data_IF_021950911905
#
_entry.id   IF_021950911905
#
_cell.length_a   1.000
_cell.length_b   1.000
_cell.length_c   1.000
_cell.angle_alpha   90.00
_cell.angle_beta   90.00
_cell.angle_gamma   90.00
#
_symmetry.space_group_name_H-M   'P 1'
#
loop_
_entity.id
_entity.type
_entity.pdbx_description
1 polymer ?
#
# COMPACT_ATOMS: atom_id res chain seq x y z
N UNK A 1 41.60 11.21 -25.28
CA UNK A 1 41.68 10.68 -24.25
C UNK A 1 40.55 9.73 -24.05
N UNK A 2 40.70 8.16 -24.67
CA UNK A 2 40.17 7.21 -24.46
C UNK A 2 39.82 6.62 -23.27
N UNK A 3 38.38 6.56 -22.52
CA UNK A 3 38.71 5.55 -21.16
C UNK A 3 38.47 3.88 -21.29
N UNK A 4 39.04 3.24 -20.59
CA UNK A 4 39.37 1.96 -21.10
C UNK A 4 37.70 1.28 -20.72
N UNK A 5 37.65 0.32 -21.83
CA UNK A 5 36.82 -0.62 -21.74
C UNK A 5 37.08 -1.63 -20.53
N UNK A 6 36.46 -1.84 -19.51
CA UNK A 6 36.38 -3.01 -18.47
C UNK A 6 35.53 -3.83 -18.56
N UNK A 7 35.61 -5.38 -19.03
CA UNK A 7 34.53 -6.74 -19.39
C UNK A 7 34.95 -6.97 -18.17
N UNK A 8 34.10 -7.21 -17.04
CA UNK A 8 33.16 -7.81 -15.64
C UNK A 8 32.92 -9.04 -16.29
N UNK A 9 33.30 -10.02 -15.94
CA UNK A 9 32.82 -11.56 -16.02
C UNK A 9 32.27 -12.06 -14.96
N UNK A 10 31.06 -11.96 -15.00
CA UNK A 10 29.89 -12.72 -14.12
C UNK A 10 30.28 -14.24 -13.29
N UNK A 11 30.74 -14.22 -12.35
CA UNK A 11 30.87 -15.69 -11.73
C UNK A 11 29.25 -15.31 -11.02
N UNK A 12 28.59 -16.59 -11.56
CA UNK A 12 27.57 -17.16 -10.70
C UNK A 12 28.27 -17.89 -9.61
N UNK A 13 27.75 -17.62 -8.22
CA UNK A 13 27.40 -18.31 -6.92
C UNK A 13 26.26 -18.22 -6.50
N UNK A 14 25.14 -19.46 -6.50
CA UNK A 14 23.78 -18.92 -6.04
C UNK A 14 23.93 -19.55 -4.55
N UNK A 15 22.85 -18.67 -3.53
CA UNK A 15 22.91 -18.22 -2.23
C UNK A 15 22.70 -17.53 -1.57
N UNK A 16 21.27 -17.58 -1.30
CA UNK A 16 20.67 -16.99 0.02
C UNK A 16 21.22 -15.98 0.78
N UNK A 17 21.66 -15.06 0.18
CA UNK A 17 22.29 -13.94 0.92
C UNK A 17 21.24 -12.02 1.11
N UNK A 18 20.53 -12.33 -0.48
CA UNK A 18 20.28 -10.99 -0.66
C UNK A 18 19.00 -10.91 -0.75
N UNK A 19 17.98 -11.46 0.40
CA UNK A 19 16.25 -11.51 0.90
C UNK A 19 16.44 -10.53 1.42
N UNK A 20 17.34 -10.24 2.38
CA UNK A 20 17.27 -9.13 3.29
C UNK A 20 17.70 -7.33 3.51
N UNK A 21 18.60 -7.77 2.25
CA UNK A 21 19.43 -6.37 1.55
C UNK A 21 17.70 -5.15 0.81
N UNK A 22 16.80 -6.04 0.68
CA UNK A 22 15.67 -5.57 -0.26
C UNK A 22 14.96 -4.51 1.17
N UNK A 23 15.25 -5.05 2.25
CA UNK A 23 14.63 -4.39 3.14
C UNK A 23 15.18 -2.86 3.97
N UNK A 24 16.26 -3.03 3.72
CA UNK A 24 17.36 -2.51 4.23
C UNK A 24 17.59 -1.05 3.60
N UNK A 25 16.97 -0.65 2.05
CA UNK A 25 16.83 0.54 1.01
C UNK A 25 15.80 1.08 1.79
N UNK A 26 14.61 0.54 2.13
CA UNK A 26 13.28 1.50 2.52
C UNK A 26 13.92 2.22 4.22
N UNK A 27 14.40 1.53 4.88
CA UNK A 27 15.22 1.83 6.15
C UNK A 27 16.06 3.24 6.08
N UNK A 28 16.65 3.26 4.95
CA UNK A 28 17.80 4.59 4.81
C UNK A 28 17.29 5.56 4.33
N UNK A 29 16.38 5.28 3.28
CA UNK A 29 15.65 6.26 2.41
C UNK A 29 14.84 7.97 3.85
N UNK A 30 14.28 6.78 4.61
CA UNK A 30 13.77 7.65 5.85
C UNK A 30 14.83 8.59 6.51
N UNK A 31 15.67 7.79 6.72
CA UNK A 31 16.95 8.50 7.75
C UNK A 31 17.73 9.58 7.54
N UNK A 32 17.53 9.73 6.42
CA UNK A 32 18.09 11.02 5.70
C UNK A 32 17.21 12.34 5.84
N UNK A 33 15.82 12.13 6.81
CA UNK A 33 15.18 13.15 7.04
C UNK A 33 15.02 13.26 8.20
N UNK A 34 16.05 14.34 8.82
CA UNK A 34 16.04 14.50 10.39
C UNK A 34 14.78 15.28 10.69
N UNK A 35 13.87 14.79 11.54
CA UNK A 35 12.51 15.34 12.27
C UNK A 35 13.15 15.91 13.77
N UNK A 36 12.72 16.46 14.08
CA UNK A 36 13.23 17.28 15.36
C UNK A 36 12.16 16.95 16.75
N UNK A 37 12.41 16.75 17.89
CA UNK A 37 11.42 15.99 19.15
C UNK A 37 10.35 16.64 19.08
N UNK A 38 8.94 15.77 18.92
CA UNK A 38 7.66 16.70 19.42
C UNK A 38 8.09 16.23 20.88
N UNK A 39 7.95 17.17 21.96
CA UNK A 39 7.93 16.42 23.37
C UNK A 39 5.97 16.60 23.45
N UNK A 40 6.31 15.48 24.65
CA UNK A 40 5.04 14.93 25.60
C UNK A 40 4.61 15.64 26.27
N UNK A 41 3.89 16.46 27.02
CA UNK A 41 3.69 16.73 28.30
C UNK A 41 2.39 16.11 28.75
N UNK A 42 2.26 15.13 29.74
CA UNK A 42 1.72 14.34 29.92
C UNK A 42 0.74 15.56 31.09
N UNK A 43 -0.36 14.34 31.23
CA UNK A 43 -1.71 15.05 31.93
C UNK A 43 -1.66 15.11 33.32
N UNK A 44 -2.78 16.01 33.84
CA UNK A 44 -2.95 16.39 35.04
C UNK A 44 -4.71 16.28 35.05
N UNK A 45 -5.52 16.14 36.12
CA UNK A 45 -6.60 15.98 35.85
C UNK A 45 -7.26 17.08 36.69
N UNK A 46 -9.08 16.97 35.96
CA UNK A 46 -10.32 17.52 36.65
C UNK A 46 -11.10 16.42 36.89
N UNK A 47 -11.64 16.44 37.71
CA UNK A 47 -12.72 15.67 38.08
C UNK A 47 -14.27 17.10 37.81
N UNK A 48 -15.22 16.03 37.68
CA UNK A 48 -16.71 16.96 38.44
C UNK A 48 -17.52 18.27 38.21
N UNK A 49 -18.29 18.35 37.61
CA UNK A 49 -19.37 19.74 38.30
C UNK A 49 -20.58 19.34 36.74
N UNK A 50 -21.96 19.57 37.79
CA UNK A 50 -23.25 19.02 38.04
C UNK A 50 -23.88 19.56 37.15
N UNK A 51 -24.84 19.25 36.11
CA UNK A 51 -26.80 19.58 36.07
C UNK A 51 -27.15 20.53 35.07
N UNK A 52 -28.06 20.09 34.45
CA UNK A 52 -29.50 20.99 34.17
C UNK A 52 -29.16 21.27 32.70
N UNK A 53 -30.33 20.80 31.80
CA UNK A 53 -32.04 20.39 32.03
C UNK A 53 -32.33 20.86 30.40
N UNK A 54 -33.37 19.92 29.98
CA UNK A 54 -34.69 19.86 29.27
C UNK A 54 -34.32 20.42 27.66
N UNK A 55 -34.88 19.59 27.17
CA UNK A 55 -36.25 20.11 26.17
C UNK A 55 -36.31 20.52 24.69
N UNK A 56 -36.60 19.79 23.79
CA UNK A 56 -37.71 20.10 22.64
C UNK A 56 -36.93 20.55 21.54
N UNK A 57 -37.57 19.52 19.97
CA UNK A 57 -37.40 19.78 18.90
C UNK A 57 -36.71 18.71 17.96
N UNK A 58 -38.50 18.12 17.45
CA UNK A 58 -37.85 17.66 15.82
C UNK A 58 -37.11 18.16 14.91
N UNK A 59 -35.80 17.87 14.55
CA UNK A 59 -35.73 17.67 13.20
C UNK A 59 -35.14 16.55 12.44
N UNK A 60 -35.80 16.04 12.02
CA UNK A 60 -35.38 14.80 11.01
C UNK A 60 -34.32 15.48 9.70
N UNK A 61 -33.16 15.68 10.23
CA UNK A 61 -32.32 16.58 9.49
C UNK A 61 -31.49 14.76 8.35
N UNK A 62 -32.02 15.76 6.92
CA UNK A 62 -31.48 14.18 5.98
C UNK A 62 -29.44 14.26 5.96
N UNK A 63 -29.84 13.27 5.75
CA UNK A 63 -28.31 12.49 5.74
C UNK A 63 -27.82 13.08 4.49
N UNK A 64 -26.88 14.48 4.84
CA UNK A 64 -26.43 14.85 3.79
C UNK A 64 -25.62 14.10 2.82
N UNK A 65 -25.79 14.15 1.36
CA UNK A 65 -25.47 13.33 0.39
C UNK A 65 -23.91 13.72 0.14
N UNK A 66 -22.88 13.15 0.85
CA UNK A 66 -21.79 13.77 0.16
C UNK A 66 -21.19 13.43 -1.26
N UNK A 67 -21.21 14.29 -1.34
CA UNK A 67 -20.06 14.47 -2.85
C UNK A 67 -19.20 13.75 -3.32
N UNK A 68 -19.76 12.11 -3.78
CA UNK A 68 -18.54 11.12 -4.40
C UNK A 68 -17.69 11.80 -5.13
N UNK A 69 -17.73 12.87 -5.95
CA UNK A 69 -16.77 13.44 -7.03
C UNK A 69 -15.70 14.07 -6.37
N UNK A 70 -15.55 14.04 -5.00
CA UNK A 70 -13.66 14.01 -4.44
C UNK A 70 -13.27 13.04 -4.32
N UNK A 71 -13.78 11.58 -4.54
CA UNK A 71 -13.36 10.01 -4.40
C UNK A 71 -12.78 9.92 -5.53
N UNK A 72 -13.35 10.12 -6.62
CA UNK A 72 -13.10 9.79 -8.27
C UNK A 72 -11.20 10.38 -8.27
N UNK A 73 -10.84 9.21 -8.63
CA UNK A 73 -9.41 9.61 -9.03
C UNK A 73 -9.20 11.09 -10.33
N UNK A 74 -8.91 11.94 -10.58
CA UNK A 74 -8.14 13.07 -11.38
C UNK A 74 -7.80 12.71 -12.81
N UNK A 75 -7.60 12.95 -13.66
CA UNK A 75 -7.29 12.34 -14.62
C UNK A 75 -5.91 11.92 -14.51
N UNK A 76 -4.85 12.80 -13.72
CA UNK A 76 -3.35 12.69 -13.57
C UNK A 76 -3.20 11.54 -12.28
N UNK A 77 -4.15 11.46 -11.62
CA UNK A 77 -3.66 10.03 -10.93
C UNK A 77 -4.67 8.88 -11.79
N UNK A 78 -5.51 8.80 -12.40
CA UNK A 78 -6.25 7.86 -12.91
C UNK A 78 -4.87 7.26 -13.97
N UNK A 79 -4.11 8.08 -14.30
CA UNK A 79 -3.01 7.66 -15.90
C UNK A 79 -1.87 7.08 -14.90
N UNK A 80 -1.34 7.69 -13.66
CA UNK A 80 -0.17 7.42 -12.92
C UNK A 80 -0.63 5.74 -12.38
N UNK A 81 -2.31 5.43 -11.91
CA UNK A 81 -2.40 4.21 -11.06
C UNK A 81 -2.53 3.13 -12.68
N UNK A 82 -2.88 3.66 -13.91
CA UNK A 82 -2.79 2.75 -15.52
C UNK A 82 -1.14 2.56 -15.61
N UNK A 83 -0.52 3.70 -15.60
CA UNK A 83 1.04 3.34 -15.65
C UNK A 83 1.75 2.26 -14.71
N UNK A 84 1.28 2.65 -13.23
CA UNK A 84 1.60 1.63 -12.03
C UNK A 84 1.77 0.64 -12.65
N UNK A 85 1.02 -0.13 -13.03
CA UNK A 85 0.32 -1.66 -13.55
C UNK A 85 0.71 -1.56 -15.24
N UNK A 86 1.66 -1.08 -15.88
CA UNK A 86 1.73 -1.60 -17.09
C UNK A 86 2.98 -1.02 -17.05
N UNK A 87 4.20 -2.66 -17.62
CA UNK A 87 5.42 -2.56 -17.74
C UNK A 87 5.79 -1.73 -19.12
N UNK A 88 7.10 -1.16 -18.96
CA UNK A 88 7.86 -0.20 -19.88
C UNK A 88 7.15 0.90 -19.65
N UNK A 89 6.40 1.74 -18.64
CA UNK A 89 5.96 2.89 -18.34
C UNK A 89 7.19 3.22 -17.58
N UNK A 90 7.00 4.63 -17.52
CA UNK A 90 7.74 5.82 -16.37
C UNK A 90 6.20 6.39 -15.90
N UNK A 91 7.14 5.65 -13.89
CA UNK A 91 6.43 6.62 -13.28
C UNK A 91 7.03 8.29 -13.29
N UNK A 92 8.52 8.42 -13.45
CA UNK A 92 8.93 9.81 -13.21
C UNK A 92 10.28 9.80 -12.80
N UNK A 93 10.61 10.88 -12.34
CA UNK A 93 11.80 10.89 -12.13
C UNK A 93 12.58 10.63 -10.42
N UNK A 94 13.47 9.82 -10.06
CA UNK A 94 14.22 9.90 -8.55
C UNK A 94 14.09 10.92 -8.35
N UNK A 95 13.75 11.89 -7.04
CA UNK A 95 13.66 12.80 -6.69
C UNK A 95 15.45 13.03 -6.40
N UNK A 96 16.36 12.76 -5.69
CA UNK A 96 17.38 12.68 -5.27
C UNK A 96 18.93 12.60 -6.43
N UNK A 97 17.96 12.04 -7.74
CA UNK A 97 18.76 11.72 -8.39
C UNK A 97 18.18 11.88 -9.97
N UNK A 98 17.43 13.25 -10.45
CA UNK A 98 16.83 13.46 -11.39
C UNK A 98 17.33 13.49 -12.68
N UNK A 99 18.23 12.25 -12.90
CA UNK A 99 18.44 11.78 -14.39
C UNK A 99 17.94 10.36 -14.24
N UNK A 100 17.84 9.78 -13.50
CA UNK A 100 17.28 8.65 -13.27
C UNK A 100 15.79 8.70 -13.20
N UNK A 101 15.04 7.54 -14.03
CA UNK A 101 13.95 7.57 -14.75
C UNK A 101 13.78 5.89 -13.68
N UNK A 102 12.40 6.17 -13.21
CA UNK A 102 11.55 5.21 -12.25
C UNK A 102 10.59 4.54 -13.53
N UNK A 103 10.88 3.27 -13.75
CA UNK A 103 10.34 2.71 -14.78
C UNK A 103 9.44 1.19 -14.70
N UNK A 104 8.48 1.16 -14.50
CA UNK A 104 7.96 -0.16 -14.12
C UNK A 104 8.23 -1.33 -15.32
N UNK A 105 9.35 -2.37 -14.60
CA UNK A 105 9.68 -3.24 -15.26
C UNK A 105 8.87 -4.47 -15.35
N UNK A 106 8.11 -4.77 -14.45
CA UNK A 106 7.24 -5.97 -14.58
C UNK A 106 5.96 -6.11 -13.65
N UNK A 107 5.29 -6.85 -13.95
CA UNK A 107 4.00 -7.34 -13.13
C UNK A 107 3.98 -8.30 -12.96
N UNK A 108 4.04 -8.81 -11.97
CA UNK A 108 4.08 -10.66 -11.30
C UNK A 108 3.15 -10.44 -10.45
N UNK A 109 2.49 -11.79 -10.62
CA UNK A 109 1.47 -12.33 -10.12
C UNK A 109 2.88 -13.22 -9.04
N UNK A 110 1.85 -13.09 -7.62
CA UNK A 110 2.39 -13.14 -6.31
C UNK A 110 1.79 -14.65 -5.65
N UNK A 111 0.74 -14.14 -5.75
CA UNK A 111 -0.36 -15.47 -5.04
C UNK A 111 -1.63 -15.17 -5.05
N UNK A 112 -2.54 -16.28 -4.87
CA UNK A 112 -3.90 -16.13 -4.66
C UNK A 112 -4.12 -15.63 -3.35
N UNK A 113 -5.53 -14.77 -2.93
CA UNK A 113 -5.52 -14.12 -1.53
C UNK A 113 -7.53 -14.68 -1.40
N UNK A 114 -7.36 -15.54 -0.21
CA UNK A 114 -8.99 -16.02 0.07
C UNK A 114 -9.23 -15.16 1.25
N UNK A 115 -10.62 -14.39 0.41
CA UNK A 115 -11.81 -13.52 0.93
C UNK A 115 -12.88 -14.26 1.18
N UNK A 116 -13.16 -14.89 2.24
CA UNK A 116 -14.10 -15.81 2.22
C UNK A 116 -15.49 -15.00 2.80
N UNK A 117 -14.72 -14.34 3.21
CA UNK A 117 -16.03 -12.85 3.88
C UNK A 117 -16.87 -12.11 2.97
N UNK A 118 -15.75 -11.90 1.32
CA UNK A 118 -15.87 -10.37 1.03
C UNK A 118 -15.69 -8.99 1.52
N UNK A 119 -15.59 -9.08 2.72
CA UNK A 119 -14.68 -7.56 3.55
C UNK A 119 -13.15 -7.73 3.42
N UNK A 120 -12.99 -6.96 2.96
CA UNK A 120 -11.54 -6.67 2.50
C UNK A 120 -10.85 -5.59 3.82
N UNK A 121 -10.01 -6.00 4.41
CA UNK A 121 -9.51 -5.09 5.46
C UNK A 121 -7.73 -4.91 4.06
N UNK A 122 -7.44 -3.97 4.56
CA UNK A 122 -6.29 -3.06 4.30
C UNK A 122 -5.76 -2.38 5.15
N UNK A 123 -4.09 -2.80 5.91
CA UNK A 123 -3.30 -1.93 6.80
C UNK A 123 -2.59 -2.73 6.81
N UNK A 124 -1.40 -1.86 8.05
CA UNK A 124 -0.15 -2.10 8.61
C UNK A 124 -0.62 -3.75 9.45
N UNK A 125 -0.12 -4.89 9.04
CA UNK A 125 -0.24 -5.96 10.06
C UNK A 125 0.44 -5.63 11.81
N UNK A 126 1.66 -4.35 11.85
CA UNK A 126 1.92 -4.07 13.21
C UNK A 126 0.98 -3.89 14.17
N UNK A 127 1.23 -4.28 15.61
CA UNK A 127 0.00 -3.54 16.47
C UNK A 127 0.19 -1.92 16.57
N UNK A 128 -0.94 -1.49 17.07
CA UNK A 128 -0.61 0.05 17.25
C UNK A 128 -0.92 0.80 15.62
N UNK A 129 -0.81 -0.08 14.65
CA UNK A 129 -0.83 1.06 13.22
C UNK A 129 -2.18 0.80 12.85
N UNK A 130 -2.36 1.49 11.77
CA UNK A 130 -3.85 2.07 11.56
C UNK A 130 -4.63 0.52 10.20
N UNK A 131 -5.25 0.30 10.18
CA UNK A 131 -5.84 -0.80 9.49
C UNK A 131 -7.21 -0.33 9.10
N UNK A 132 -7.98 -0.18 8.02
CA UNK A 132 -9.05 -0.40 7.21
C UNK A 132 -9.75 -1.93 7.14
N UNK A 133 -11.06 -2.08 7.43
CA UNK A 133 -11.92 -2.74 6.30
C UNK A 133 -12.88 -1.49 5.57
N UNK A 134 -12.54 -2.29 4.18
CA UNK A 134 -13.11 -1.75 3.31
C UNK A 134 -14.63 -1.49 3.70
N UNK A 135 -15.85 -0.15 3.28
CA UNK A 135 -16.79 -0.09 2.77
C UNK A 135 -17.57 -0.58 1.61
N UNK A 136 -16.97 -1.02 0.52
CA UNK A 136 -17.47 -1.75 -0.28
C UNK A 136 -17.11 -3.06 -0.28
N UNK A 137 -18.26 -4.02 -0.77
CA UNK A 137 -17.75 -5.86 -0.52
C UNK A 137 -17.31 -5.94 -1.79
N UNK A 138 -16.27 -7.35 -1.91
CA UNK A 138 -15.95 -7.51 -3.26
C UNK A 138 -16.61 -8.81 -3.43
N UNK A 139 -17.03 -9.78 -4.35
CA UNK A 139 -17.22 -11.21 -4.54
C UNK A 139 -16.45 -11.98 -3.45
N UNK A 140 -17.00 -12.71 -2.68
CA UNK A 140 -16.50 -13.74 -1.81
C UNK A 140 -16.01 -14.56 -2.47
N UNK A 141 -14.30 -15.07 -2.16
CA UNK A 141 -13.56 -16.10 -3.01
C UNK A 141 -12.13 -15.59 -2.55
N UNK A 142 -11.66 -16.45 -3.92
CA UNK A 142 -10.11 -16.38 -4.53
C UNK A 142 -9.98 -15.49 -5.02
N UNK A 143 -9.07 -14.45 -4.62
CA UNK A 143 -8.40 -12.88 -5.78
C UNK A 143 -7.35 -13.22 -6.20
N UNK A 144 -6.39 -12.82 -7.28
CA UNK A 144 -5.35 -13.06 -8.01
C UNK A 144 -4.74 -11.63 -7.15
N UNK A 145 -3.58 -11.70 -6.68
CA UNK A 145 -2.53 -10.16 -5.99
C UNK A 145 -1.33 -9.96 -7.41
N UNK A 146 -1.38 -9.38 -7.68
CA UNK A 146 -0.16 -8.60 -8.29
C UNK A 146 0.46 -7.53 -7.80
N UNK A 147 1.76 -7.92 -8.06
CA UNK A 147 2.72 -6.48 -7.70
C UNK A 147 3.60 -5.89 -8.77
N UNK A 148 3.24 -4.77 -8.76
CA UNK A 148 4.45 -4.14 -10.14
C UNK A 148 5.83 -3.56 -9.38
N UNK A 149 6.40 -3.86 -10.43
CA UNK A 149 8.30 -4.13 -9.61
C UNK A 149 8.57 -3.01 -10.61
N UNK A 150 9.77 -1.71 -10.20
CA UNK A 150 10.08 -1.01 -10.58
C UNK A 150 11.95 -1.32 -10.68
N UNK A 151 11.98 -0.94 -11.72
CA UNK A 151 14.18 -0.81 -11.61
C UNK A 151 14.26 0.36 -11.31
N UNK A 152 15.30 0.83 -10.71
CA UNK A 152 16.28 2.43 -11.00
C UNK A 152 17.39 1.65 -10.49
N UNK A 153 18.41 2.33 -11.00
CA UNK A 153 19.95 2.52 -10.49
C UNK A 153 19.74 3.34 -9.09
N UNK A 154 20.55 3.06 -7.93
CA UNK A 154 21.03 3.91 -7.18
C UNK A 154 22.51 3.38 -6.59
N UNK A 155 22.81 4.34 -6.03
CA UNK A 155 24.34 4.27 -4.97
C UNK A 155 23.88 4.28 -3.74
N UNK A 156 25.16 3.18 -3.10
CA UNK A 156 24.42 3.28 -1.63
C UNK A 156 26.16 2.89 -1.62
N UNK A 157 26.68 3.62 -0.49
CA UNK A 157 28.38 3.59 -0.20
C UNK A 157 29.26 3.78 -1.32
N UNK A 158 29.03 4.17 -2.20
CA UNK A 158 29.87 4.52 -3.57
C UNK A 158 29.66 3.59 -4.13
N UNK A 159 28.88 1.73 -4.07
CA UNK A 159 28.16 1.13 -5.02
C UNK A 159 27.32 1.15 -5.47
N UNK A 160 27.38 0.48 -7.28
CA UNK A 160 26.11 0.87 -7.71
C UNK A 160 25.27 -0.03 -7.62
N UNK A 161 23.61 -0.06 -7.19
CA UNK A 161 22.50 -1.39 -7.40
C UNK A 161 21.98 -1.14 -8.43
N UNK A 162 21.56 -2.27 -9.02
CA UNK A 162 20.17 -2.18 -9.48
C UNK A 162 18.90 -1.96 -8.37
N UNK A 163 18.40 -1.52 -7.91
CA UNK A 163 17.50 -1.76 -7.09
C UNK A 163 16.08 -2.12 -7.96
N UNK A 164 15.41 -2.85 -7.03
CA UNK A 164 13.95 -3.18 -7.52
C UNK A 164 12.96 -2.63 -6.32
N UNK A 165 12.08 -2.12 -6.15
CA UNK A 165 11.31 -1.73 -5.69
C UNK A 165 9.83 -1.55 -6.17
N UNK A 166 8.93 -2.23 -5.45
CA UNK A 166 7.27 -1.92 -5.65
C UNK A 166 6.94 -0.64 -6.05
N UNK A 167 6.20 -0.30 -7.63
CA UNK A 167 5.56 0.35 -7.51
C UNK A 167 3.85 0.60 -7.28
N UNK A 168 3.68 -0.66 -6.97
CA UNK A 168 1.81 -0.92 -6.25
C UNK A 168 1.73 -2.33 -6.63
N UNK A 169 0.84 -2.76 -5.58
CA UNK A 169 0.26 -3.89 -5.77
C UNK A 169 -1.15 -3.36 -5.80
N UNK A 170 -2.28 -5.10 -6.29
CA UNK A 170 -3.29 -4.84 -6.57
C UNK A 170 -3.92 -6.45 -6.65
N UNK A 171 -5.40 -6.61 -5.71
CA UNK A 171 -6.38 -7.56 -5.80
C UNK A 171 -6.90 -7.31 -7.53
N UNK A 172 -6.66 -8.32 -8.13
CA UNK A 172 -8.11 -8.81 -9.39
C UNK A 172 -9.17 -9.23 -8.62
N UNK A 173 -10.06 -8.63 -9.03
CA UNK A 173 -11.21 -9.10 -8.06
C UNK A 173 -12.27 -9.51 -9.70
N UNK A 174 -12.13 -8.78 -10.87
CA UNK A 174 -12.43 -9.41 -12.10
C UNK A 174 -11.76 -8.69 -13.06
N UNK A 175 -11.84 -9.80 -14.42
CA UNK A 175 -10.59 -9.83 -15.63
C UNK A 175 -11.20 -8.48 -16.48
N UNK A 176 -12.41 -7.85 -15.53
CA UNK A 176 -12.79 -6.55 -16.63
C UNK A 176 -12.04 -5.57 -16.65
N UNK A 177 -11.68 -4.74 -17.90
CA UNK A 177 -11.02 -3.62 -17.47
C UNK A 177 -11.40 -2.64 -16.86
N UNK A 178 -10.74 -1.86 -16.00
CA UNK A 178 -11.14 -0.78 -15.76
C UNK A 178 -11.36 0.40 -16.37
N UNK A 179 -12.57 1.13 -16.29
CA UNK A 179 -13.04 2.20 -16.82
C UNK A 179 -12.87 3.66 -15.92
N UNK A 180 -12.57 3.35 -14.25
CA UNK A 180 -12.76 4.61 -13.45
C UNK A 180 -11.84 4.31 -12.38
N UNK A 181 -11.00 4.91 -11.86
CA UNK A 181 -10.66 5.39 -10.46
C UNK A 181 -11.28 5.95 -9.39
N UNK A 182 -11.44 4.90 -8.12
CA UNK A 182 -11.95 6.37 -6.80
C UNK A 182 -11.32 5.56 -5.95
N UNK A 183 -11.25 6.54 -4.96
CA UNK A 183 -10.74 6.20 -3.37
C UNK A 183 -12.02 4.75 -2.42
N UNK A 184 -10.59 4.49 -1.95
CA UNK A 184 -11.80 3.29 -0.93
C UNK A 184 -11.59 3.46 0.18
N UNK A 185 -12.88 3.64 0.77
CA UNK A 185 -12.88 4.05 1.82
C UNK A 185 -13.58 3.20 2.95
N UNK A 186 -12.92 3.17 4.32
CA UNK A 186 -13.44 2.71 5.12
C UNK A 186 -15.16 2.29 5.90
N UNK A 187 -15.56 1.34 6.70
CA UNK A 187 -16.94 0.99 6.52
C UNK A 187 -16.96 2.11 8.23
N UNK A 188 -16.04 2.63 8.97
CA UNK A 188 -15.92 3.86 10.18
C UNK A 188 -15.64 4.95 9.63
N UNK A 189 -15.60 5.40 8.17
CA UNK A 189 -15.11 6.56 7.13
C UNK A 189 -16.27 6.49 5.90
N UNK A 190 -17.11 6.31 5.92
CA UNK A 190 -18.61 6.24 5.72
C UNK A 190 -18.59 7.86 5.69
N UNK A 191 -19.51 8.31 4.57
CA UNK A 191 -19.59 9.75 4.01
C UNK A 191 -20.23 10.45 4.97
N UNK A 192 -21.32 9.76 5.34
CA UNK A 192 -22.33 10.22 6.13
C UNK A 192 -21.83 10.93 7.54
N UNK A 193 -20.83 10.41 7.69
CA UNK A 193 -20.32 10.14 9.22
C UNK A 193 -18.94 10.80 9.08
N UNK A 194 -18.37 12.11 8.24
CA UNK A 194 -17.03 12.51 8.08
C UNK A 194 -17.22 14.00 8.11
N UNK A 195 -16.55 14.76 8.61
CA UNK A 195 -16.50 16.14 8.08
C UNK A 195 -15.86 15.98 6.75
N UNK A 196 -16.51 17.09 5.71
CA UNK A 196 -15.88 17.18 4.44
C UNK A 196 -14.63 16.99 4.02
N UNK A 197 -13.60 17.54 4.74
CA UNK A 197 -12.30 17.63 5.15
C UNK A 197 -11.24 16.39 5.40
N UNK A 198 -11.89 15.55 5.00
CA UNK A 198 -10.73 14.31 6.09
C UNK A 198 -11.23 13.09 5.13
N UNK A 199 -11.34 13.30 4.10
CA UNK A 199 -10.53 11.49 3.56
C UNK A 199 -9.44 11.02 4.02
N UNK A 200 -9.14 10.60 5.10
CA UNK A 200 -8.32 10.40 5.91
C UNK A 200 -7.68 8.50 5.31
N UNK A 201 -6.45 9.37 4.53
CA UNK A 201 -5.79 8.33 4.53
C UNK A 201 -4.89 7.11 5.35
N UNK A 202 -4.82 6.34 5.37
CA UNK A 202 -3.92 5.63 6.37
C UNK A 202 -2.10 5.71 6.37
N UNK A 203 -1.86 5.79 7.75
CA UNK A 203 -0.34 5.99 8.13
C UNK A 203 0.28 4.44 8.33
N UNK A 204 1.66 4.27 7.42
CA UNK A 204 2.36 3.04 7.36
C UNK A 204 3.73 3.52 7.73
N UNK A 205 3.97 3.26 9.05
CA UNK A 205 4.98 3.66 9.25
C UNK A 205 6.59 2.55 9.63
N UNK A 206 6.19 1.35 9.07
CA UNK A 206 6.37 0.07 8.63
C UNK A 206 7.29 -0.32 7.50
N UNK A 207 6.76 0.61 6.58
CA UNK A 207 6.77 0.09 4.67
C UNK A 207 6.21 -1.02 4.46
N UNK A 208 5.09 -1.81 5.45
CA UNK A 208 4.34 -2.74 5.15
C UNK A 208 2.71 -2.89 5.61
N UNK A 209 2.24 -3.05 4.49
CA UNK A 209 0.59 -3.02 4.45
C UNK A 209 0.50 -4.46 4.41
N UNK A 210 -0.60 -4.94 4.18
CA UNK A 210 -1.61 -6.35 3.63
C UNK A 210 -3.04 -5.88 3.50
N UNK A 211 -3.25 -7.32 2.63
CA UNK A 211 -4.18 -7.82 2.42
C UNK A 211 -5.28 -8.35 3.20
N UNK A 212 -6.38 -8.61 3.49
CA UNK A 212 -6.38 -9.86 4.78
C UNK A 212 -8.50 -9.58 4.91
N UNK A 213 -8.77 -10.91 5.24
CA UNK A 213 -10.17 -10.26 4.98
C UNK A 213 -10.94 -10.22 6.85
N UNK A 214 -11.40 -9.15 6.53
CA UNK A 214 -11.70 -8.10 7.72
C UNK A 214 -11.96 -9.10 9.14
N UNK A 215 -12.90 -10.14 9.13
CA UNK A 215 -13.40 -10.29 10.31
C UNK A 215 -12.33 -11.55 10.94
N UNK A 216 -11.40 -11.83 10.08
CA UNK A 216 -10.05 -12.42 10.50
C UNK A 216 -8.71 -11.96 10.87
N UNK A 217 -9.02 -10.28 11.00
CA UNK A 217 -7.98 -9.45 11.06
C UNK A 217 -6.91 -10.03 11.82
N UNK A 218 -7.88 -10.32 13.57
CA UNK A 218 -6.84 -10.16 14.14
C UNK A 218 -5.98 -11.79 14.80
N UNK A 219 -6.77 -12.89 13.90
CA UNK A 219 -6.00 -14.19 13.71
C UNK A 219 -4.81 -14.57 12.74
N UNK A 220 -4.81 -13.84 11.80
CA UNK A 220 -4.28 -13.36 10.86
C UNK A 220 -2.98 -12.75 10.79
N UNK A 221 -3.33 -11.57 11.48
CA UNK A 221 -2.11 -10.84 11.76
C UNK A 221 -1.09 -11.13 13.11
N UNK A 222 -1.71 -11.90 14.08
CA UNK A 222 -0.80 -12.36 15.36
C UNK A 222 0.05 -13.70 14.83
N UNK A 223 0.45 -14.65 14.07
CA UNK A 223 1.17 -15.21 13.70
C UNK A 223 2.07 -14.59 12.08
N UNK A 224 2.01 -13.63 11.70
CA UNK A 224 2.75 -12.85 11.21
C UNK A 224 3.48 -11.89 12.23
N UNK A 225 2.87 -11.39 12.93
CA UNK A 225 3.69 -10.68 14.31
C UNK A 225 4.87 -11.39 14.97
N UNK A 226 4.36 -12.39 15.47
CA UNK A 226 5.11 -14.05 16.25
C UNK A 226 6.10 -13.68 15.00
N UNK A 227 6.48 -13.95 13.79
CA UNK A 227 7.06 -14.59 13.31
C UNK A 227 8.41 -13.16 12.83
N UNK A 228 7.81 -12.06 12.88
CA UNK A 228 8.78 -10.74 12.45
C UNK A 228 9.57 -10.64 13.90
N UNK A 229 8.74 -10.40 14.85
CA UNK A 229 9.17 -10.51 16.26
C UNK A 229 10.03 -11.46 16.95
N UNK A 230 10.30 -12.63 16.43
CA UNK A 230 10.89 -13.85 16.78
C UNK A 230 12.60 -13.05 16.23
N UNK A 231 13.53 -13.35 17.17
CA UNK A 231 14.95 -12.87 16.81
C UNK A 231 15.17 -13.98 16.42
N UNK A 232 16.60 -13.89 15.78
CA UNK A 232 17.14 -14.97 15.45
C UNK A 232 18.04 -15.92 16.42
N UNK A 233 18.30 -17.04 15.71
CA UNK A 233 17.70 -18.24 14.70
C UNK A 233 16.28 -18.01 15.33
N UNK A 234 15.51 -17.98 14.05
CA UNK A 234 13.74 -17.84 14.18
C UNK A 234 13.41 -19.67 13.92
N UNK A 235 12.44 -19.82 15.26
CA UNK A 235 11.83 -20.47 15.58
C UNK A 235 10.90 -21.37 14.30
N UNK A 236 10.04 -22.38 14.38
CA UNK A 236 8.96 -22.48 13.65
C UNK A 236 8.15 -21.62 13.12
N UNK A 237 7.92 -21.27 11.63
CA UNK A 237 7.61 -19.87 10.69
C UNK A 237 5.68 -20.71 10.52
N UNK A 238 5.37 -19.77 10.79
CA UNK A 238 3.32 -20.25 10.77
C UNK A 238 3.25 -19.11 9.61
N UNK A 239 4.15 -18.35 9.00
CA UNK A 239 4.43 -17.71 7.36
C UNK A 239 4.60 -19.20 6.41
N UNK A 240 3.92 -18.51 5.15
CA UNK A 240 4.40 -18.47 3.71
C UNK A 240 5.30 -17.66 3.36
N UNK A 241 6.64 -18.03 2.94
CA UNK A 241 7.34 -17.03 2.01
C UNK A 241 6.87 -16.69 0.54
N UNK A 242 6.99 -15.54 0.39
CA UNK A 242 6.39 -15.22 -1.23
C UNK A 242 7.45 -14.19 -1.83
N UNK A 243 7.17 -14.50 -3.03
CA UNK A 243 8.33 -13.88 -4.19
C UNK A 243 8.36 -11.78 -3.74
N UNK A 244 9.65 -11.18 -3.65
CA UNK A 244 10.04 -10.04 -3.16
C UNK A 244 9.95 -9.77 -1.71
N UNK A 245 10.28 -10.57 -0.99
CA UNK A 245 10.04 -10.64 0.25
C UNK A 245 8.72 -10.15 1.15
N UNK A 246 7.43 -10.87 0.28
CA UNK A 246 6.26 -10.80 0.91
C UNK A 246 6.03 -12.01 1.96
N UNK A 247 5.11 -11.56 2.80
CA UNK A 247 4.84 -13.17 3.28
C UNK A 247 2.73 -13.12 3.57
N UNK A 248 2.60 -14.42 3.98
CA UNK A 248 1.39 -14.64 3.75
C UNK A 248 0.91 -15.50 5.16
N UNK A 249 -0.30 -15.28 5.45
CA UNK A 249 -0.50 -15.66 6.29
C UNK A 249 -2.29 -17.29 6.03
N UNK A 250 -2.45 -17.98 6.40
CA UNK A 250 -4.03 -18.69 6.32
C UNK A 250 -4.09 -19.51 7.21
N UNK A 251 -5.67 -19.02 7.85
CA UNK A 251 -6.08 -18.99 8.78
C UNK A 251 -6.92 -20.62 8.44
N UNK A 252 -6.48 -21.84 8.82
CA UNK A 252 -7.69 -23.20 8.38
C UNK A 252 -9.16 -22.67 9.07
N UNK A 253 -9.27 -22.06 10.15
CA UNK A 253 -10.53 -22.21 10.46
C UNK A 253 -11.67 -21.34 10.08
N UNK A 254 -11.33 -20.21 9.09
CA UNK A 254 -12.26 -19.50 8.05
C UNK A 254 -11.93 -19.86 6.76
N UNK A 255 -10.75 -20.41 6.33
CA UNK A 255 -9.68 -20.63 5.47
C UNK A 255 -9.24 -19.20 4.52
N UNK A 256 -9.45 -17.96 5.66
CA UNK A 256 -9.13 -16.78 4.81
C UNK A 256 -7.17 -16.60 4.80
N UNK A 257 -7.22 -15.58 4.19
CA UNK A 257 -5.66 -15.30 3.88
C UNK A 257 -5.45 -14.23 4.12
N UNK A 258 -4.37 -13.54 4.74
CA UNK A 258 -2.92 -11.96 4.75
C UNK A 258 -2.02 -12.22 4.15
N UNK A 259 -1.83 -11.40 3.10
CA UNK A 259 -0.97 -11.17 2.14
C UNK A 259 -0.17 -9.95 2.15
N UNK A 260 0.76 -9.91 3.16
CA UNK A 260 1.93 -8.26 3.29
C UNK A 260 2.00 -7.89 1.31
N UNK A 261 2.04 -6.92 1.81
CA UNK A 261 2.06 -5.72 0.65
C UNK A 261 3.49 -4.86 1.35
N UNK A 262 4.67 -4.49 0.29
CA UNK A 262 5.31 -3.53 0.31
C UNK A 262 4.44 -2.22 -0.25
N UNK A 263 4.94 -1.24 0.80
CA UNK A 263 3.94 0.04 0.87
C UNK A 263 5.24 0.84 1.44
N UNK A 264 4.69 1.99 0.63
CA UNK A 264 6.15 3.31 0.79
C UNK A 264 5.70 3.78 2.50
N UNK A 265 6.96 4.24 3.22
CA UNK A 265 6.27 4.86 4.64
C UNK A 265 5.68 6.09 4.45
N UNK A 266 5.12 6.27 5.34
CA UNK A 266 3.84 7.15 5.62
C UNK A 266 2.56 6.69 4.55
N UNK A 267 2.19 7.92 4.13
CA UNK A 267 0.35 7.60 3.63
C UNK A 267 -0.15 7.05 2.72
N UNK A 268 -0.75 6.13 2.64
CA UNK A 268 -1.25 5.52 1.55
C UNK A 268 -2.72 5.50 1.43
N UNK A 269 -2.85 5.49 0.42
CA UNK A 269 -4.37 5.29 -0.77
C UNK A 269 -4.35 3.92 -0.97
N UNK A 270 -5.95 3.51 -0.76
CA UNK A 270 -6.10 2.32 -1.30
C UNK A 270 -7.36 2.49 -2.72
N UNK A 271 -7.25 2.17 -3.72
CA UNK A 271 -7.48 2.24 -4.97
C UNK A 271 -8.67 1.54 -5.48
N UNK A 272 -9.95 2.31 -5.77
CA UNK A 272 -10.37 1.18 -6.42
C UNK A 272 -11.04 1.55 -7.77
N UNK A 273 -10.36 0.46 -8.43
CA UNK A 273 -11.08 0.18 -9.75
C UNK A 273 -12.17 0.04 -10.05
N UNK A 274 -13.41 0.20 -11.08
CA UNK A 274 -14.13 0.12 -11.53
C UNK A 274 -14.37 0.15 -13.08
N UNK A 275 -15.39 -0.99 -13.06
CA UNK A 275 -15.29 -1.53 -14.46
C UNK A 275 -16.73 -0.61 -15.47
N UNK A 276 -16.85 -0.45 -16.23
CA UNK A 276 -18.19 0.50 -17.32
C UNK A 276 -19.04 0.08 -16.63
N UNK A 277 -19.96 -1.07 -15.61
CA UNK A 277 -20.81 -1.03 -15.15
C UNK A 277 -20.92 -0.57 -13.65
N UNK A 278 -19.63 -0.37 -12.84
CA UNK A 278 -19.63 0.48 -11.82
C UNK A 278 -19.43 -0.69 -10.72
N UNK A 279 -18.62 -2.07 -11.23
CA UNK A 279 -18.46 -3.20 -10.15
C UNK A 279 -16.85 -3.08 -10.20
N UNK A 280 -16.54 -3.63 -8.63
CA UNK A 280 -15.08 -3.42 -8.38
C UNK A 280 -14.30 -4.83 -9.56
N UNK A 281 -13.64 -4.12 -10.37
CA UNK A 281 -12.06 -4.98 -11.13
C UNK A 281 -11.49 -4.88 -10.18
N UNK A 282 -10.70 -4.01 -9.95
CA UNK A 282 -9.65 -4.12 -9.35
C UNK A 282 -9.68 -3.52 -7.39
N UNK A 283 -8.78 -3.87 -6.69
CA UNK A 283 -8.24 -3.20 -5.32
C UNK A 283 -6.91 -3.01 -5.06
N UNK A 284 -6.56 -1.60 -5.61
CA UNK A 284 -5.09 -1.26 -5.40
C UNK A 284 -4.33 -0.51 -4.49
N UNK A 285 -3.43 -0.56 -4.63
CA UNK A 285 -2.64 0.29 -3.26
C UNK A 285 -1.20 0.71 -4.01
N UNK A 286 -0.79 2.10 -3.97
CA UNK A 286 0.28 2.34 -4.82
C UNK A 286 0.90 3.26 -4.13
N UNK A 287 2.26 3.76 -3.52
CA UNK A 287 3.22 4.63 -2.77
C UNK A 287 2.45 6.00 -3.44
N UNK A 288 2.24 6.63 -2.36
CA UNK A 288 1.97 8.44 -2.70
C UNK A 288 3.34 8.83 -3.51
N UNK A 289 2.96 9.69 -4.43
CA UNK A 289 3.67 10.31 -5.55
C UNK A 289 4.44 11.44 -5.07
N UNK A 290 4.63 11.40 -3.75
CA UNK A 290 5.72 12.73 -3.38
C UNK A 290 7.01 12.27 -2.91
N UNK A 291 7.47 10.94 -3.29
CA UNK A 291 8.63 10.65 -3.51
C UNK A 291 9.47 10.67 -5.13
N UNK A 292 8.28 10.82 -6.44
CA UNK A 292 8.68 11.43 -8.15
C UNK A 292 7.75 11.99 -8.25
N UNK A 293 8.30 13.29 -8.42
CA UNK A 293 7.91 14.39 -9.26
C UNK A 293 6.90 13.66 -10.71
N UNK A 294 5.30 13.73 -10.36
CA UNK A 294 4.34 13.62 -11.36
C UNK A 294 4.28 14.51 -12.47
N UNK A 295 5.19 15.64 -12.44
CA UNK A 295 5.17 16.66 -13.37
C UNK A 295 6.24 16.05 -14.66
N UNK A 296 6.90 15.12 -14.57
CA UNK A 296 7.89 14.48 -14.98
C UNK A 296 7.61 12.79 -15.48
N UNK A 297 6.41 12.79 -15.41
CA UNK A 297 5.60 11.72 -16.29
C UNK A 297 5.41 12.07 -17.71
N UNK A 298 6.12 11.21 -18.11
CA UNK A 298 6.07 11.65 -19.73
C UNK A 298 5.40 10.10 -19.89
N UNK A 299 3.89 10.40 -20.39
CA UNK A 299 3.08 9.41 -20.56
C UNK A 299 3.75 9.10 -22.23
N UNK A 300 3.91 7.92 -22.55
CA UNK A 300 3.25 7.78 -23.99
C UNK A 300 1.60 8.26 -24.68
N UNK A 301 1.85 9.66 -25.00
CA UNK A 301 0.77 9.70 -25.72
C UNK A 301 0.22 9.02 -26.57
N UNK A 302 -1.21 8.35 -26.22
CA UNK A 302 -1.55 7.61 -27.59
C UNK A 302 -2.00 8.47 -28.46
N UNK A 303 -2.05 9.31 -28.67
CA UNK A 303 -2.68 10.47 -29.72
C UNK A 303 -1.92 11.09 -30.11
N UNK A 304 -0.27 10.71 -30.30
CA UNK A 304 0.65 11.28 -31.14
C UNK A 304 1.20 10.46 -32.06
#
# INVERSE_FOLDING_TARGET
MRLPSARATVSQHPGSGLQDFGQFVLLRFAASLGSPPSRCHGGGAATMGCAGSNAGGKGAGGVGSVDRSRLVAGPRMAAYLEAAFTPGTRLGMLADYPDVSVVVHEVTFVTAVRVPSGRLAVGCPFPGEEWLELAERIPSGVHRMEVAWTRAPYVFMDEAFEGRESAGCRLIIRDEPVAGWEMGLGVERQPGNMPAREVKEFGIDTGMGCFADAPSWESLTEPFRRFRETPFPRGPRDTISLPGGLEAVHEPATGADLVTVVAAEGVTTVWLGRTARGDIATVAVVPRVESVDPSTCIYPNPWE
#
